data_IF_550999588100
#
_entry.id   IF_550999588100
#
_cell.length_a   1.000
_cell.length_b   1.000
_cell.length_c   1.000
_cell.angle_alpha   90.00
_cell.angle_beta   90.00
_cell.angle_gamma   90.00
#
_symmetry.space_group_name_H-M   'P 1'
#
loop_
_entity.id
_entity.type
_entity.pdbx_description
1 polymer ?
#
# COMPACT_ATOMS: atom_id res chain seq x y z
N UNK A 1 44.36 43.07 46.77
CA UNK A 1 44.33 44.26 46.09
C UNK A 1 43.31 43.59 45.14
N UNK A 2 42.18 43.91 45.23
CA UNK A 2 40.49 44.20 44.90
C UNK A 2 40.35 44.60 43.12
N UNK A 3 40.37 43.96 42.50
CA UNK A 3 40.06 44.50 41.27
C UNK A 3 38.31 44.02 40.82
N UNK A 4 37.60 45.30 40.65
CA UNK A 4 36.42 45.14 40.90
C UNK A 4 35.93 45.66 39.29
N UNK A 5 35.02 45.12 38.65
CA UNK A 5 33.66 45.05 37.92
C UNK A 5 33.42 46.21 36.51
N UNK A 6 33.31 45.30 35.26
CA UNK A 6 33.37 46.08 34.33
C UNK A 6 31.93 45.87 33.87
N UNK A 7 30.66 46.37 33.89
CA UNK A 7 29.10 46.25 33.44
C UNK A 7 29.52 46.66 32.33
N UNK A 8 29.24 45.69 31.37
CA UNK A 8 28.98 45.48 29.42
C UNK A 8 27.63 45.23 29.18
N UNK A 9 26.52 46.22 29.95
CA UNK A 9 25.41 45.83 29.15
C UNK A 9 24.90 46.90 27.64
N UNK A 10 25.46 46.35 26.94
CA UNK A 10 24.93 46.87 25.58
C UNK A 10 23.36 46.64 25.21
N UNK A 11 22.21 47.47 25.30
CA UNK A 11 21.24 47.83 25.08
C UNK A 11 21.25 48.43 23.28
N UNK A 12 21.10 47.13 22.97
CA UNK A 12 20.80 47.68 21.33
C UNK A 12 19.99 47.96 21.42
N UNK A 13 19.06 49.11 21.85
CA UNK A 13 18.03 49.68 21.01
C UNK A 13 18.12 50.20 19.68
N UNK A 14 17.43 49.43 18.99
CA UNK A 14 16.80 49.31 17.57
C UNK A 14 16.50 50.32 17.15
N UNK A 15 17.16 51.72 16.96
CA UNK A 15 16.56 52.77 15.97
C UNK A 15 15.36 52.89 15.07
N UNK A 16 14.31 53.23 15.81
CA UNK A 16 12.73 53.42 14.79
C UNK A 16 13.24 54.17 13.77
N UNK A 17 13.65 53.43 12.50
CA UNK A 17 13.46 54.66 11.27
C UNK A 17 12.03 54.45 10.99
N UNK A 18 11.51 55.57 11.22
CA UNK A 18 10.12 56.26 10.30
C UNK A 18 10.07 55.50 8.89
N UNK A 19 9.24 54.61 8.86
CA UNK A 19 8.99 53.96 7.49
C UNK A 19 8.15 55.24 5.99
N UNK A 20 9.61 55.78 5.74
CA UNK A 20 9.42 56.93 3.98
C UNK A 20 7.88 56.61 3.46
N UNK A 21 6.85 56.79 3.37
CA UNK A 21 5.84 56.52 2.69
C UNK A 21 6.29 55.90 1.22
N UNK A 22 6.16 54.52 1.07
CA UNK A 22 6.11 53.99 -0.08
C UNK A 22 4.59 53.90 -0.94
N UNK A 23 4.68 54.06 -1.78
CA UNK A 23 3.40 54.29 -2.40
C UNK A 23 2.64 52.90 -1.69
N UNK A 24 1.83 52.95 -1.32
CA UNK A 24 0.62 51.30 -1.31
C UNK A 24 0.98 50.69 -3.12
N UNK A 25 1.31 49.89 -3.37
CA UNK A 25 0.87 48.83 -4.26
C UNK A 25 -0.21 48.56 -4.27
N UNK A 26 -1.34 49.07 -4.64
CA UNK A 26 -2.74 48.38 -4.44
C UNK A 26 -2.71 47.21 -5.51
N UNK A 27 -2.55 45.95 -5.12
CA UNK A 27 -2.61 44.96 -5.92
C UNK A 27 -3.96 45.44 -6.57
N UNK A 28 -3.71 44.76 -7.76
CA UNK A 28 -4.70 44.64 -8.74
C UNK A 28 -5.09 43.81 -8.56
N UNK A 29 -6.74 43.76 -8.06
CA UNK A 29 -7.08 41.82 -7.92
C UNK A 29 -7.40 41.93 -9.62
N UNK A 30 -7.18 40.68 -9.73
CA UNK A 30 -6.99 40.22 -11.27
C UNK A 30 -8.47 39.84 -11.30
N UNK A 31 -9.16 40.78 -12.13
CA UNK A 31 -10.61 40.63 -13.24
C UNK A 31 -10.46 39.27 -13.20
N UNK A 32 -11.44 38.51 -12.43
CA UNK A 32 -11.52 36.83 -12.44
C UNK A 32 -12.61 37.16 -13.70
N UNK A 33 -12.24 36.56 -15.06
CA UNK A 33 -13.53 36.67 -16.19
C UNK A 33 -14.50 35.83 -15.93
N UNK A 34 -15.57 36.05 -15.41
CA UNK A 34 -16.55 35.21 -15.28
C UNK A 34 -17.36 34.28 -16.01
N UNK A 35 -17.40 35.32 -17.83
CA UNK A 35 -17.67 34.18 -19.11
C UNK A 35 -16.19 33.22 -19.34
N UNK A 36 -15.26 33.12 -19.08
CA UNK A 36 -14.75 32.03 -18.83
C UNK A 36 -15.00 30.66 -17.70
N UNK A 37 -15.36 31.30 -16.17
CA UNK A 37 -15.60 30.16 -15.72
C UNK A 37 -16.82 29.83 -16.18
N UNK A 38 -18.14 30.41 -16.74
CA UNK A 38 -19.54 30.13 -17.38
C UNK A 38 -18.97 28.77 -18.31
N UNK A 39 -17.88 29.17 -18.94
CA UNK A 39 -17.50 28.16 -20.46
C UNK A 39 -16.88 26.72 -20.01
N UNK A 40 -16.29 27.16 -18.75
CA UNK A 40 -15.58 25.84 -18.50
C UNK A 40 -16.57 24.46 -18.08
N UNK A 41 -17.81 24.96 -16.86
CA UNK A 41 -18.97 24.55 -16.25
C UNK A 41 -19.75 24.29 -17.11
N UNK A 42 -20.46 24.64 -18.76
CA UNK A 42 -20.86 24.49 -19.48
C UNK A 42 -20.21 23.22 -20.55
N UNK A 43 -18.58 23.03 -20.50
CA UNK A 43 -18.10 22.19 -21.49
C UNK A 43 -18.21 20.74 -20.65
N UNK A 44 -17.94 20.99 -18.98
CA UNK A 44 -18.07 19.69 -18.19
C UNK A 44 -19.56 19.05 -18.21
N UNK A 45 -20.54 20.55 -18.07
CA UNK A 45 -22.08 19.29 -18.19
C UNK A 45 -22.43 18.50 -19.38
N UNK A 46 -21.81 19.11 -20.46
CA UNK A 46 -21.84 18.73 -22.00
C UNK A 46 -21.01 16.80 -22.05
N UNK A 47 -19.97 16.93 -20.99
CA UNK A 47 -19.20 15.58 -20.91
C UNK A 47 -20.13 14.46 -20.81
N UNK A 48 -20.52 15.45 -18.81
CA UNK A 48 -21.01 14.80 -18.45
C UNK A 48 -22.57 13.93 -19.23
N UNK A 49 -23.34 14.55 -19.72
CA UNK A 49 -24.78 14.39 -20.51
C UNK A 49 -24.03 13.38 -21.74
N UNK A 50 -23.04 13.84 -22.40
CA UNK A 50 -22.61 12.72 -23.78
C UNK A 50 -22.03 11.34 -23.33
N UNK A 51 -21.60 11.00 -21.89
CA UNK A 51 -20.90 10.05 -21.90
C UNK A 51 -22.00 9.18 -20.83
N UNK A 52 -23.35 9.87 -20.42
CA UNK A 52 -24.42 9.04 -19.92
C UNK A 52 -25.49 8.73 -20.77
N UNK A 53 -25.11 9.17 -21.64
CA UNK A 53 -25.92 9.30 -23.45
C UNK A 53 -25.23 7.87 -24.22
N UNK A 54 -23.92 8.05 -24.17
CA UNK A 54 -22.92 6.73 -24.80
C UNK A 54 -23.28 5.34 -23.79
N UNK A 55 -23.12 5.36 -22.57
CA UNK A 55 -23.09 4.17 -21.50
C UNK A 55 -24.53 3.63 -21.67
N UNK A 56 -25.75 4.46 -21.64
CA UNK A 56 -27.04 3.93 -21.85
C UNK A 56 -27.16 3.18 -23.34
N UNK A 57 -26.53 3.51 -24.42
CA UNK A 57 -26.64 2.79 -26.05
C UNK A 57 -26.18 0.90 -25.91
N UNK A 58 -24.81 0.90 -24.73
CA UNK A 58 -24.25 -0.08 -24.79
C UNK A 58 -25.25 -1.22 -23.91
N UNK A 59 -26.24 -1.00 -22.85
CA UNK A 59 -26.89 -1.46 -22.39
C UNK A 59 -28.06 -2.56 -22.99
N UNK A 60 -28.33 -2.90 -24.33
CA UNK A 60 -29.40 -3.13 -25.05
C UNK A 60 -29.03 -4.93 -25.76
N UNK A 61 -27.87 -5.57 -25.75
CA UNK A 61 -27.47 -6.18 -26.34
C UNK A 61 -27.83 -8.03 -25.07
N UNK A 62 -27.97 -8.04 -23.77
CA UNK A 62 -27.92 -8.88 -23.36
C UNK A 62 -28.83 -9.24 -22.67
N UNK A 63 -29.63 -9.80 -23.17
CA UNK A 63 -31.13 -10.79 -23.05
C UNK A 63 -31.38 -11.74 -24.46
N UNK A 64 -30.97 -13.02 -24.77
CA UNK A 64 -31.83 -13.70 -25.84
C UNK A 64 -30.97 -15.08 -25.39
N UNK A 65 -31.34 -15.35 -24.52
CA UNK A 65 -30.95 -17.23 -24.35
C UNK A 65 -32.24 -17.76 -23.88
N UNK A 66 -32.18 -18.90 -25.25
CA UNK A 66 -33.12 -20.07 -24.84
C UNK A 66 -33.55 -20.38 -24.16
N UNK A 67 -34.92 -20.95 -23.53
CA UNK A 67 -35.90 -21.89 -22.72
C UNK A 67 -35.81 -23.19 -23.35
N UNK A 68 -34.80 -24.00 -23.13
CA UNK A 68 -34.97 -24.99 -23.60
C UNK A 68 -36.07 -26.13 -22.24
N UNK A 69 -37.29 -25.81 -22.31
CA UNK A 69 -38.35 -26.99 -21.50
C UNK A 69 -37.90 -28.73 -21.35
N UNK A 70 -37.24 -29.43 -20.52
CA UNK A 70 -37.45 -30.81 -20.18
C UNK A 70 -38.42 -31.52 -20.10
N UNK A 71 -39.13 -32.13 -20.27
CA UNK A 71 -40.23 -32.95 -20.11
C UNK A 71 -39.99 -34.15 -18.85
N UNK A 72 -40.93 -34.01 -17.75
CA UNK A 72 -40.12 -35.43 -16.81
C UNK A 72 -40.82 -36.69 -17.16
N UNK A 73 -40.03 -37.56 -17.62
CA UNK A 73 -40.82 -38.80 -17.78
C UNK A 73 -41.01 -39.63 -16.31
N UNK A 74 -41.98 -40.39 -15.24
CA UNK A 74 -41.68 -41.10 -14.65
C UNK A 74 -41.61 -42.52 -15.06
N UNK A 75 -40.60 -43.16 -13.98
CA UNK A 75 -40.35 -44.62 -14.19
C UNK A 75 -39.79 -44.94 -13.24
N UNK A 76 -40.63 -46.02 -12.82
CA UNK A 76 -40.30 -47.71 -12.09
C UNK A 76 -39.01 -47.45 -10.90
N UNK A 77 -39.19 -47.41 -9.55
CA UNK A 77 -38.39 -48.07 -8.39
C UNK A 77 -38.10 -49.59 -8.99
N UNK A 78 -36.35 -49.41 -9.17
CA UNK A 78 -35.92 -50.77 -8.97
C UNK A 78 -34.66 -50.79 -8.10
N UNK A 79 -34.45 -51.32 -7.43
CA UNK A 79 -33.51 -51.63 -6.20
C UNK A 79 -31.79 -52.13 -7.06
N UNK A 80 -31.25 -50.53 -7.41
CA UNK A 80 -30.16 -51.44 -8.20
C UNK A 80 -29.04 -50.96 -6.76
N UNK A 81 -27.99 -51.69 -6.10
CA UNK A 81 -27.11 -52.02 -5.09
C UNK A 81 -26.41 -50.67 -5.53
N UNK A 82 -25.88 -50.07 -3.89
CA UNK A 82 -25.24 -49.10 -3.87
C UNK A 82 -24.53 -48.98 -4.88
N UNK A 83 -23.98 -48.26 -5.58
CA UNK A 83 -22.49 -47.89 -6.45
C UNK A 83 -22.35 -47.30 -5.77
N UNK A 84 -20.83 -47.07 -4.82
CA UNK A 84 -20.24 -46.31 -4.23
C UNK A 84 -19.41 -45.36 -4.69
N UNK A 85 -20.32 -44.45 -5.16
CA UNK A 85 -19.53 -43.30 -5.95
C UNK A 85 -18.52 -42.97 -5.58
N UNK A 86 -17.08 -43.24 -6.04
CA UNK A 86 -15.82 -42.54 -5.79
C UNK A 86 -16.06 -41.39 -5.37
N UNK A 87 -15.73 -41.22 -4.14
CA UNK A 87 -15.09 -39.65 -3.72
C UNK A 87 -14.66 -39.43 -4.34
N UNK A 88 -14.61 -38.01 -5.19
CA UNK A 88 -13.56 -37.18 -5.99
C UNK A 88 -12.51 -36.93 -5.19
N UNK A 89 -11.36 -37.93 -5.35
CA UNK A 89 -10.28 -37.33 -4.96
C UNK A 89 -9.89 -35.82 -5.16
N UNK A 90 -10.27 -35.03 -4.19
CA UNK A 90 -9.79 -33.62 -3.91
C UNK A 90 -8.43 -33.59 -4.58
N UNK A 91 -7.81 -33.21 -5.73
CA UNK A 91 -6.42 -32.96 -5.62
C UNK A 91 -6.47 -31.84 -5.20
N UNK A 92 -5.30 -32.05 -4.22
CA UNK A 92 -4.77 -30.87 -3.38
C UNK A 92 -3.73 -29.77 -4.26
N UNK A 93 -4.02 -28.86 -4.67
CA UNK A 93 -3.21 -28.29 -5.60
C UNK A 93 -2.82 -27.23 -5.09
N UNK A 94 -1.00 -27.32 -4.70
CA UNK A 94 -0.59 -27.02 -4.25
C UNK A 94 0.19 -25.86 -4.95
N UNK A 95 -0.28 -24.36 -4.49
CA UNK A 95 0.24 -23.27 -4.99
C UNK A 95 1.80 -22.99 -4.85
N UNK A 96 2.55 -22.79 -5.21
CA UNK A 96 4.08 -22.62 -5.15
C UNK A 96 4.76 -21.32 -5.58
N UNK A 97 5.56 -20.62 -5.19
CA UNK A 97 5.89 -19.13 -4.79
C UNK A 97 6.87 -19.41 -6.16
N UNK A 98 7.10 -19.19 -7.68
CA UNK A 98 7.64 -19.50 -8.41
C UNK A 98 9.09 -18.76 -8.30
N UNK A 99 9.24 -17.59 -7.86
CA UNK A 99 10.61 -16.93 -7.47
C UNK A 99 11.07 -17.66 -5.76
N UNK A 100 10.13 -18.38 -5.25
CA UNK A 100 10.52 -19.00 -4.06
C UNK A 100 12.11 -18.50 -3.10
N UNK A 101 13.12 -19.23 -3.95
CA UNK A 101 14.39 -19.27 -3.91
C UNK A 101 15.33 -18.14 -4.28
N UNK A 102 14.77 -17.12 -4.91
CA UNK A 102 14.80 -15.80 -5.14
C UNK A 102 14.82 -14.83 -4.30
N UNK A 103 13.50 -14.89 -3.82
CA UNK A 103 13.12 -13.79 -2.88
C UNK A 103 14.13 -13.93 -1.36
N UNK A 104 13.92 -15.85 -0.95
CA UNK A 104 15.11 -16.16 -0.28
C UNK A 104 16.28 -15.57 -0.27
N UNK A 105 16.96 -15.58 -1.24
CA UNK A 105 18.13 -15.37 -1.27
C UNK A 105 18.31 -14.05 -1.00
N UNK A 106 17.61 -12.96 -2.00
CA UNK A 106 17.76 -11.71 -2.18
C UNK A 106 17.59 -11.17 -0.48
N UNK A 107 16.45 -11.77 0.60
CA UNK A 107 16.35 -10.90 1.95
C UNK A 107 17.73 -11.35 2.69
N UNK A 108 18.21 -13.00 2.49
CA UNK A 108 19.67 -13.04 2.80
C UNK A 108 20.63 -12.18 2.90
N UNK A 109 21.17 -11.79 1.51
CA UNK A 109 21.75 -11.11 0.94
C UNK A 109 21.29 -9.68 2.00
N UNK A 110 20.40 -9.32 1.94
CA UNK A 110 19.99 -7.99 2.77
C UNK A 110 20.29 -7.89 3.91
N UNK A 111 20.06 -9.17 4.73
CA UNK A 111 20.18 -8.95 5.97
C UNK A 111 21.58 -9.47 6.23
N UNK A 112 22.40 -10.18 5.60
CA UNK A 112 23.88 -10.60 5.87
C UNK A 112 24.79 -9.17 5.18
N UNK A 113 24.88 -8.43 4.75
CA UNK A 113 25.30 -7.40 4.07
C UNK A 113 25.92 -7.39 3.22
N UNK A 114 25.49 -8.44 2.27
CA UNK A 114 26.07 -8.25 1.00
C UNK A 114 25.55 -8.09 -0.12
N UNK A 115 24.64 -6.98 0.08
CA UNK A 115 23.51 -6.73 -0.88
C UNK A 115 24.40 -5.01 -0.90
N UNK A 116 24.19 -4.29 -2.47
CA UNK A 116 24.83 -3.02 -2.33
C UNK A 116 23.94 -2.15 -2.71
N UNK A 117 23.59 -1.32 -2.18
CA UNK A 117 22.42 -0.06 -1.82
C UNK A 117 23.02 1.35 -2.71
N UNK A 118 22.77 0.39 -4.48
CA UNK A 118 23.12 1.88 -5.31
C UNK A 118 22.50 3.02 -5.34
N UNK A 119 21.11 2.80 -5.10
CA UNK A 119 20.08 3.76 -5.29
C UNK A 119 19.48 4.35 -4.30
N UNK A 120 19.62 5.96 -4.70
CA UNK A 120 19.58 6.99 -3.94
C UNK A 120 17.69 7.83 -4.15
N UNK A 121 16.97 7.98 -3.35
CA UNK A 121 16.01 9.19 -3.10
C UNK A 121 16.40 9.69 -2.19
N UNK A 122 16.30 11.49 -2.57
CA UNK A 122 17.21 12.35 -1.47
C UNK A 122 18.49 12.14 -1.57
N UNK A 123 18.55 12.08 0.27
CA UNK A 123 19.91 11.12 1.31
C UNK A 123 19.76 9.88 1.53
N UNK A 124 18.90 9.23 1.27
CA UNK A 124 18.69 8.16 1.77
C UNK A 124 19.15 6.87 0.44
N UNK A 125 20.28 5.80 0.80
CA UNK A 125 20.72 4.66 0.19
C UNK A 125 19.32 3.58 -0.08
N UNK A 126 18.87 3.06 -0.63
CA UNK A 126 18.28 1.60 -1.03
C UNK A 126 18.35 0.89 -2.24
N UNK A 127 18.28 -0.48 -1.87
CA UNK A 127 17.80 -1.24 -2.69
C UNK A 127 16.33 -1.71 -3.07
N UNK A 128 16.65 -2.61 -4.26
CA UNK A 128 15.03 -2.38 -4.62
C UNK A 128 15.00 -3.55 -5.72
N UNK A 129 14.15 -4.68 -5.38
CA UNK A 129 13.73 -5.79 -6.57
C UNK A 129 12.65 -6.24 -6.17
N UNK A 130 11.68 -6.51 -7.71
CA UNK A 130 10.92 -6.69 -8.21
C UNK A 130 10.71 -7.92 -8.63
N UNK A 131 9.30 -8.71 -8.63
CA UNK A 131 9.01 -10.37 -8.93
C UNK A 131 7.97 -10.16 -9.42
N UNK A 132 7.87 -10.22 -10.69
CA UNK A 132 6.18 -10.28 -11.56
C UNK A 132 5.77 -12.03 -11.54
N UNK A 133 4.89 -12.12 -10.82
CA UNK A 133 4.20 -13.24 -11.20
C UNK A 133 3.07 -13.05 -12.48
N UNK A 134 3.22 -13.29 -13.37
CA UNK A 134 1.71 -13.69 -14.71
C UNK A 134 1.39 -15.32 -14.49
N UNK A 135 0.48 -15.30 -13.89
CA UNK A 135 -0.51 -16.41 -14.31
C UNK A 135 -0.72 -16.17 -15.72
N UNK A 136 -0.60 -17.72 -16.79
CA UNK A 136 -0.88 -18.05 -17.99
C UNK A 136 -2.40 -17.88 -18.35
N UNK A 137 -3.25 -17.32 -17.49
CA UNK A 137 -4.55 -16.25 -17.71
C UNK A 137 -4.49 -14.92 -17.61
N UNK A 138 -4.05 -14.08 -18.63
CA UNK A 138 -3.22 -12.69 -18.75
C UNK A 138 -3.74 -11.64 -17.95
N UNK A 139 -4.88 -12.25 -16.76
CA UNK A 139 -5.82 -11.08 -16.49
C UNK A 139 -5.56 -11.16 -14.93
N UNK A 140 -4.88 -11.66 -14.16
CA UNK A 140 -4.21 -11.84 -12.74
C UNK A 140 -2.68 -11.54 -12.90
N UNK A 141 -2.56 -10.03 -12.49
CA UNK A 141 -1.19 -9.78 -12.14
C UNK A 141 -0.74 -9.98 -10.78
N UNK A 142 0.26 -10.95 -10.22
CA UNK A 142 1.03 -10.26 -8.86
C UNK A 142 2.44 -10.08 -8.89
N UNK A 143 2.38 -9.28 -8.20
CA UNK A 143 3.78 -8.25 -7.59
C UNK A 143 4.39 -8.50 -6.64
N UNK A 144 5.53 -8.96 -6.14
CA UNK A 144 6.54 -8.73 -4.86
C UNK A 144 6.87 -7.61 -5.60
N UNK A 145 7.72 -6.86 -4.50
CA UNK A 145 8.34 -6.01 -4.19
C UNK A 145 9.15 -5.83 -3.06
N UNK A 146 10.87 -6.17 -2.76
CA UNK A 146 11.52 -6.19 -1.95
C UNK A 146 12.27 -4.39 -1.93
N UNK A 147 11.99 -4.11 -0.81
CA UNK A 147 12.28 -2.72 -0.99
C UNK A 147 13.12 -2.64 0.53
N UNK A 148 14.95 -2.41 0.66
CA UNK A 148 15.15 -2.21 1.62
C UNK A 148 16.04 -0.67 2.10
N UNK A 149 16.03 0.15 2.85
CA UNK A 149 16.33 1.15 2.63
C UNK A 149 18.05 1.11 3.84
N UNK A 150 18.91 1.70 3.79
CA UNK A 150 19.97 2.03 4.69
C UNK A 150 19.92 2.96 5.32
N UNK A 151 19.45 2.64 6.65
CA UNK A 151 18.92 3.70 7.73
C UNK A 151 19.98 4.26 8.35
N UNK A 152 20.18 5.28 8.41
CA UNK A 152 20.88 6.43 9.68
C UNK A 152 20.39 7.66 9.73
N UNK A 153 20.32 7.75 11.45
CA UNK A 153 19.56 8.58 12.34
C UNK A 153 19.80 9.62 11.66
N UNK A 154 18.61 10.90 11.58
CA UNK A 154 19.32 11.90 11.17
C UNK A 154 19.50 12.27 9.36
N UNK A 155 19.20 11.36 8.88
CA UNK A 155 19.77 11.18 7.45
C UNK A 155 18.67 10.54 6.58
N UNK A 156 17.34 10.64 7.22
CA UNK A 156 16.19 9.75 6.93
C UNK A 156 15.60 10.04 6.22
N UNK A 157 15.21 11.33 5.59
CA UNK A 157 13.69 11.56 4.94
C UNK A 157 14.26 12.08 3.30
N UNK A 158 13.32 11.43 2.76
CA UNK A 158 13.04 11.65 1.25
C UNK A 158 11.50 11.92 0.73
N UNK A 159 11.53 12.21 -0.33
CA UNK A 159 10.18 12.62 -1.03
C UNK A 159 9.65 11.18 -1.78
N UNK A 160 8.63 11.45 -1.61
CA UNK A 160 7.57 10.39 -2.88
C UNK A 160 6.64 11.38 -3.17
N UNK A 161 6.36 10.89 -4.59
CA UNK A 161 5.42 11.63 -5.22
C UNK A 161 4.50 10.56 -6.24
N UNK A 162 3.15 10.48 -6.13
CA UNK A 162 2.26 9.85 -7.46
C UNK A 162 1.03 10.33 -7.78
N UNK A 163 0.79 10.22 -8.77
CA UNK A 163 -0.32 11.09 -9.31
C UNK A 163 -0.59 12.70 -8.95
N UNK A 164 0.59 13.39 -9.09
CA UNK A 164 0.35 14.77 -8.16
C UNK A 164 0.52 15.09 -6.91
N UNK A 165 0.42 14.07 -6.12
CA UNK A 165 0.63 13.96 -4.76
C UNK A 165 2.13 14.07 -4.44
N UNK A 166 2.55 14.27 -3.62
CA UNK A 166 4.00 14.89 -2.88
C UNK A 166 3.97 14.17 -1.27
N UNK A 167 4.67 13.43 -1.13
CA UNK A 167 4.88 13.25 1.06
C UNK A 167 5.98 12.63 1.21
N UNK A 168 6.74 13.13 2.11
CA UNK A 168 7.48 12.97 3.16
C UNK A 168 7.72 11.56 3.97
N UNK A 169 8.38 10.49 3.37
CA UNK A 169 8.72 9.31 4.21
C UNK A 169 10.10 9.72 4.95
N UNK A 170 9.72 9.40 6.22
CA UNK A 170 10.44 9.47 7.49
C UNK A 170 10.93 8.13 8.27
N UNK A 171 12.14 8.02 7.73
CA UNK A 171 12.68 6.34 8.43
C UNK A 171 12.84 6.60 9.46
N UNK A 172 13.71 8.04 10.30
CA UNK A 172 13.75 7.74 12.03
C UNK A 172 11.82 7.18 12.53
N UNK A 173 10.74 8.21 12.18
CA UNK A 173 9.63 8.13 12.40
C UNK A 173 9.46 6.42 11.88
N UNK A 174 9.63 5.30 11.34
CA UNK A 174 9.53 4.33 10.84
C UNK A 174 10.26 3.27 11.52
N UNK A 175 11.31 3.32 11.77
CA UNK A 175 12.30 3.08 12.93
C UNK A 175 11.76 3.12 14.34
N UNK A 176 11.35 4.18 14.82
CA UNK A 176 10.42 4.57 16.10
C UNK A 176 9.25 3.83 16.40
N UNK A 177 8.60 4.01 15.49
CA UNK A 177 7.07 2.88 15.28
C UNK A 177 7.49 1.51 15.84
N UNK A 178 8.20 1.05 14.34
CA UNK A 178 8.77 -0.40 14.69
C UNK A 178 9.17 -1.20 16.00
N UNK A 179 10.17 -0.26 16.71
CA UNK A 179 10.61 -0.42 18.13
C UNK A 179 9.34 -0.40 19.32
N UNK A 180 8.65 0.37 18.91
CA UNK A 180 7.32 0.68 20.06
C UNK A 180 5.56 -0.72 19.88
N UNK A 181 6.48 -1.16 18.53
CA UNK A 181 5.37 -2.24 18.28
C UNK A 181 5.40 -3.23 19.74
N UNK A 182 4.30 -3.89 19.90
CA UNK A 182 4.56 -5.14 20.91
C UNK A 182 3.82 -6.21 20.24
N UNK A 183 3.84 -7.70 20.51
CA UNK A 183 3.58 -8.42 19.87
C UNK A 183 1.87 -8.86 19.69
N UNK A 184 2.06 -9.35 19.00
CA UNK A 184 -0.07 -9.59 18.70
C UNK A 184 -0.46 -8.45 17.84
N UNK A 185 -1.66 -8.13 17.49
CA UNK A 185 -2.33 -7.39 16.85
C UNK A 185 -2.83 -5.82 17.34
N UNK A 186 -2.82 -5.01 16.66
CA UNK A 186 -2.57 -3.61 17.20
C UNK A 186 -3.20 -2.52 16.23
N UNK A 187 -4.07 -1.44 16.56
CA UNK A 187 -3.97 -0.12 15.63
C UNK A 187 -2.63 0.28 15.55
N UNK A 188 -1.62 0.34 14.95
CA UNK A 188 -0.72 1.66 14.86
C UNK A 188 -0.36 2.76 13.62
N UNK A 189 0.23 3.42 13.99
CA UNK A 189 0.48 4.56 12.56
C UNK A 189 1.50 3.48 12.04
N UNK A 190 1.32 3.65 10.86
CA UNK A 190 2.71 2.80 9.95
C UNK A 190 2.78 3.87 9.08
N UNK A 191 4.03 3.74 8.53
CA UNK A 191 4.92 4.73 7.59
C UNK A 191 5.05 3.84 6.59
N UNK A 192 4.37 3.73 5.24
CA UNK A 192 4.59 3.23 4.07
C UNK A 192 5.31 4.27 3.49
N UNK A 193 6.77 3.29 2.66
CA UNK A 193 7.24 4.01 1.77
C UNK A 193 6.12 4.60 0.59
N UNK A 194 5.29 3.95 0.25
CA UNK A 194 4.62 3.70 -1.01
C UNK A 194 2.99 4.68 -0.74
N UNK A 195 2.74 4.68 0.38
CA UNK A 195 1.36 5.72 0.85
C UNK A 195 1.80 6.72 1.78
N UNK A 196 1.04 7.16 1.71
CA UNK A 196 1.14 8.99 3.22
C UNK A 196 0.28 7.90 3.91
N UNK A 197 1.02 8.79 5.42
CA UNK A 197 0.97 7.75 6.90
C UNK A 197 -0.72 7.51 6.82
N UNK A 198 -0.83 6.64 7.43
CA UNK A 198 -1.70 5.33 7.47
C UNK A 198 -2.23 5.11 9.09
N UNK A 199 -3.27 5.18 9.67
CA UNK A 199 -3.69 4.44 11.00
C UNK A 199 -3.48 2.69 10.33
N UNK A 200 -3.07 1.60 10.36
CA UNK A 200 -3.54 0.32 9.70
C UNK A 200 -4.24 -0.58 11.78
N UNK A 201 -4.62 -1.63 10.99
CA UNK A 201 -4.46 -2.60 11.82
C UNK A 201 -3.10 -3.67 11.58
N UNK A 202 -2.26 -3.51 12.39
CA UNK A 202 -0.69 -3.92 12.44
C UNK A 202 -0.56 -5.39 13.45
N UNK A 203 -0.38 -6.50 12.59
CA UNK A 203 0.04 -7.41 13.09
C UNK A 203 1.49 -7.52 13.36
N UNK A 204 1.83 -7.90 14.64
CA UNK A 204 3.47 -7.91 15.05
C UNK A 204 3.60 -8.98 16.00
N UNK A 205 4.32 -9.65 14.59
CA UNK A 205 4.81 -10.86 15.10
C UNK A 205 6.28 -11.19 14.46
N UNK A 206 6.92 -12.27 14.88
CA UNK A 206 7.98 -12.98 15.03
C UNK A 206 8.38 -14.22 13.71
N UNK A 207 9.02 -13.49 13.08
CA UNK A 207 9.69 -14.62 12.02
C UNK A 207 11.05 -14.88 12.09
N UNK A 208 11.56 -16.01 12.42
CA UNK A 208 13.14 -16.41 12.75
C UNK A 208 13.40 -15.64 13.75
N UNK A 209 14.63 -14.60 13.48
CA UNK A 209 15.14 -13.84 14.89
C UNK A 209 14.45 -12.32 14.46
N UNK A 210 13.65 -12.03 13.71
CA UNK A 210 13.00 -10.95 12.96
C UNK A 210 11.91 -10.64 13.82
N UNK A 211 11.10 -9.43 13.97
CA UNK A 211 10.20 -8.82 14.37
C UNK A 211 9.62 -8.52 12.94
N UNK A 212 8.28 -8.26 12.45
CA UNK A 212 7.41 -7.83 11.60
C UNK A 212 6.29 -7.43 11.54
N UNK A 213 6.06 -6.47 11.18
CA UNK A 213 4.78 -5.42 10.95
C UNK A 213 4.30 -5.79 9.77
N UNK A 214 2.94 -6.69 10.15
CA UNK A 214 2.07 -7.07 8.97
C UNK A 214 0.95 -6.13 9.01
N UNK A 215 0.73 -5.64 7.79
CA UNK A 215 -0.91 -5.15 7.78
C UNK A 215 -0.79 -5.57 6.31
N UNK A 216 -1.93 -4.42 6.23
CA UNK A 216 -2.80 -4.62 4.55
C UNK A 216 -3.34 -3.50 4.23
N UNK A 217 -3.21 -2.86 2.55
CA UNK A 217 -3.59 -1.65 2.59
C UNK A 217 -4.45 -2.20 0.94
N UNK A 218 -5.49 -0.94 0.50
CA UNK A 218 -6.10 -1.45 -1.00
C UNK A 218 -5.90 0.07 -1.56
N UNK A 219 -5.38 -0.21 -2.83
CA UNK A 219 -5.30 0.80 -3.59
C UNK A 219 -6.36 1.20 -4.55
N UNK A 220 -7.36 1.86 -3.99
CA UNK A 220 -8.34 1.88 -5.06
C UNK A 220 -8.44 2.45 -6.07
N UNK A 221 -7.30 3.38 -7.03
CA UNK A 221 -7.29 3.42 -8.12
C UNK A 221 -7.19 2.35 -9.15
N UNK A 222 -6.31 1.54 -8.63
CA UNK A 222 -5.55 0.36 -9.42
C UNK A 222 -7.01 -1.04 -8.81
N UNK A 223 -7.58 -0.82 -7.66
CA UNK A 223 -8.07 -2.33 -7.46
C UNK A 223 -7.39 -3.55 -6.74
N UNK A 224 -6.29 -3.08 -6.02
CA UNK A 224 -5.04 -4.00 -6.29
C UNK A 224 -5.10 -3.99 -4.46
N UNK A 225 -5.26 -5.03 -3.98
CA UNK A 225 -4.82 -5.58 -3.05
C UNK A 225 -2.94 -5.50 -2.56
N UNK A 226 -2.62 -5.16 -1.28
CA UNK A 226 -1.11 -5.10 -0.83
C UNK A 226 -1.18 -5.99 0.22
N UNK A 227 -0.22 -6.94 0.61
CA UNK A 227 0.13 -7.25 1.95
C UNK A 227 1.28 -7.04 1.95
N UNK A 228 1.94 -5.81 3.18
CA UNK A 228 3.61 -5.28 3.47
C UNK A 228 3.99 -5.97 5.07
N UNK A 229 5.18 -6.30 4.62
CA UNK A 229 5.87 -7.05 6.14
C UNK A 229 6.99 -5.86 6.16
N UNK A 230 7.00 -5.25 7.29
CA UNK A 230 8.29 -4.23 7.59
C UNK A 230 8.97 -4.39 8.64
N UNK A 231 10.20 -4.85 8.53
CA UNK A 231 10.85 -5.14 9.92
C UNK A 231 12.17 -3.54 10.01
N UNK A 232 12.56 -3.58 10.78
CA UNK A 232 13.71 -2.81 11.18
C UNK A 232 14.54 -3.55 12.36
N UNK A 233 16.00 -4.41 11.36
CA UNK A 233 17.01 -4.77 11.83
C UNK A 233 17.90 -3.68 12.64
N UNK A 234 18.03 -3.33 14.21
CA UNK A 234 18.82 -2.93 14.80
C UNK A 234 20.63 -2.83 14.33
N UNK A 235 21.14 -4.36 14.45
CA UNK A 235 22.10 -4.63 14.23
C UNK A 235 22.20 -4.16 12.88
N UNK A 236 21.94 -4.14 11.69
CA UNK A 236 22.42 -3.31 10.25
C UNK A 236 22.07 -2.29 9.66
N UNK A 237 21.24 -1.73 11.15
CA UNK A 237 20.59 -0.32 10.79
C UNK A 237 19.80 -0.75 9.52
N UNK A 238 19.11 -1.48 9.19
CA UNK A 238 17.99 -1.43 7.90
C UNK A 238 16.62 -1.75 7.94
N UNK A 239 15.75 -0.89 7.34
CA UNK A 239 14.59 -0.65 7.68
C UNK A 239 14.31 -1.58 6.36
N UNK A 240 13.69 -2.82 6.27
CA UNK A 240 13.20 -3.78 4.74
C UNK A 240 11.69 -3.85 4.72
N UNK A 241 11.26 -3.19 3.61
CA UNK A 241 9.51 -3.68 3.23
C UNK A 241 9.55 -4.65 2.32
N UNK A 242 8.57 -5.44 2.43
CA UNK A 242 8.52 -7.03 1.72
C UNK A 242 7.20 -6.51 1.57
N UNK A 243 6.73 -5.88 -0.18
CA UNK A 243 5.24 -5.63 -0.42
C UNK A 243 4.74 -6.81 -1.78
N UNK A 244 3.82 -7.40 -1.18
CA UNK A 244 2.94 -8.31 -2.43
C UNK A 244 1.88 -8.04 -2.63
N UNK A 245 1.66 -7.62 -4.29
CA UNK A 245 0.79 -6.62 -4.85
C UNK A 245 0.21 -8.10 -5.76
N UNK A 246 -1.74 -7.78 -5.37
CA UNK A 246 -2.31 -8.90 -5.93
C UNK A 246 -3.40 -7.59 -6.77
N UNK A 247 -3.18 -7.98 -8.05
CA UNK A 247 -4.34 -7.09 -9.04
C UNK A 247 -5.62 -7.84 -9.35
N UNK A 248 -6.13 -7.00 -9.63
CA UNK A 248 -7.47 -7.62 -10.15
C UNK A 248 -8.31 -8.62 -8.98
N UNK A 249 -7.94 -8.77 -7.78
CA UNK A 249 -8.47 -9.37 -6.85
C UNK A 249 -10.09 -8.50 -6.48
N UNK A 250 -10.36 -9.03 -6.70
CA UNK A 250 -12.01 -7.93 -6.40
C UNK A 250 -12.83 -7.63 -5.19
N UNK A 251 -12.64 -6.59 -4.42
CA UNK A 251 -12.89 -6.44 -2.66
C UNK A 251 -13.87 -7.77 -2.55
N UNK A 252 -14.78 -8.19 -3.47
CA UNK A 252 -15.91 -9.77 -2.91
C UNK A 252 -15.19 -10.86 -2.51
N UNK A 253 -13.97 -11.46 -3.06
CA UNK A 253 -13.58 -12.37 -3.03
C UNK A 253 -12.56 -12.06 -1.52
N UNK A 254 -11.83 -10.78 -1.50
CA UNK A 254 -11.63 -10.75 -0.43
C UNK A 254 -12.84 -10.48 0.71
N UNK A 255 -12.56 -11.67 1.22
CA UNK A 255 -13.69 -11.82 2.44
C UNK A 255 -13.18 -10.12 3.76
N UNK A 256 -13.43 -9.05 3.26
CA UNK A 256 -13.34 -8.04 4.20
C UNK A 256 -14.35 -8.04 5.46
N UNK A 257 -13.98 -8.23 6.65
CA UNK A 257 -14.34 -9.01 8.07
C UNK A 257 -15.30 -7.49 8.41
N UNK A 258 -14.85 -6.38 8.47
CA UNK A 258 -15.43 -5.15 9.39
C UNK A 258 -14.55 -3.97 8.11
N UNK A 259 -15.41 -3.10 7.53
CA UNK A 259 -15.02 -1.84 7.52
C UNK A 259 -15.30 -0.49 8.35
N UNK A 260 -14.81 -0.46 9.49
CA UNK A 260 -14.62 1.05 9.96
C UNK A 260 -14.70 2.49 9.51
N UNK A 261 -15.50 2.91 8.81
CA UNK A 261 -14.86 4.51 8.57
C UNK A 261 -15.04 5.28 9.28
N UNK A 262 -14.12 5.49 10.29
CA UNK A 262 -13.55 6.11 11.26
C UNK A 262 -13.43 7.81 10.68
N UNK A 263 -13.21 8.84 11.91
CA UNK A 263 -13.19 9.95 11.10
C UNK A 263 -11.16 10.43 11.38
N UNK A 264 -10.75 8.61 11.57
CA UNK A 264 -8.76 8.77 11.66
C UNK A 264 -8.32 7.99 10.70
N UNK A 265 -9.07 7.43 9.19
CA UNK A 265 -8.34 6.98 8.28
C UNK A 265 -9.01 5.60 7.94
N UNK A 266 -8.84 5.58 7.05
CA UNK A 266 -9.60 4.05 6.61
C UNK A 266 -8.27 2.88 6.54
N UNK A 267 -9.16 1.81 7.02
CA UNK A 267 -7.82 0.58 7.61
C UNK A 267 -8.68 -0.29 7.41
N UNK A 268 -8.17 -1.77 7.44
CA UNK A 268 -8.60 -2.56 6.79
C UNK A 268 -8.30 -4.11 7.88
N UNK A 269 -9.18 -4.30 8.85
CA UNK A 269 -8.96 -5.39 9.75
C UNK A 269 -9.14 -6.99 9.40
N UNK A 270 -8.60 -7.95 9.56
CA UNK A 270 -8.84 -9.42 9.63
C UNK A 270 -8.84 -9.53 8.15
N UNK A 271 -8.24 -9.12 7.32
CA UNK A 271 -7.94 -9.20 5.73
C UNK A 271 -8.46 -10.79 5.16
N UNK A 272 -9.20 -11.53 4.84
CA UNK A 272 -9.60 -12.86 4.48
C UNK A 272 -8.95 -12.79 2.73
N UNK A 273 -7.90 -13.85 2.62
CA UNK A 273 -7.45 -13.95 1.19
C UNK A 273 -8.32 -15.27 0.46
N UNK A 274 -8.61 -15.29 -0.93
CA UNK A 274 -8.78 -16.80 -1.28
C UNK A 274 -7.59 -17.50 -1.19
N UNK A 275 -7.96 -18.90 -1.40
CA UNK A 275 -6.75 -20.08 -1.15
C UNK A 275 -5.95 -20.05 -1.73
N UNK A 276 -5.75 -19.82 -2.57
CA UNK A 276 -4.56 -19.45 -3.65
C UNK A 276 -3.36 -18.83 -2.92
N UNK A 277 -4.11 -17.44 -3.05
CA UNK A 277 -3.09 -16.37 -2.21
C UNK A 277 -2.52 -16.62 -0.91
N UNK A 278 -3.97 -16.96 0.08
CA UNK A 278 -3.70 -17.59 1.14
C UNK A 278 -2.03 -19.00 1.59
N UNK A 279 -2.14 -19.50 0.51
CA UNK A 279 -0.51 -20.22 0.28
C UNK A 279 -0.18 -20.11 -0.46
N UNK A 280 0.22 -18.42 -1.10
CA UNK A 280 1.69 -17.92 -1.68
C UNK A 280 2.10 -17.44 -0.07
N UNK A 281 0.95 -16.32 0.51
CA UNK A 281 1.38 -15.60 1.83
C UNK A 281 1.71 -16.72 2.49
N UNK A 282 1.46 -17.81 3.13
CA UNK A 282 2.24 -18.83 3.52
C UNK A 282 3.78 -19.01 3.70
N UNK A 283 4.11 -19.31 2.36
CA UNK A 283 5.04 -19.81 1.83
C UNK A 283 6.48 -18.33 1.51
N UNK A 284 5.98 -17.68 1.35
CA UNK A 284 6.51 -16.31 1.84
C UNK A 284 6.87 -15.66 3.40
N UNK A 285 5.82 -16.07 4.57
CA UNK A 285 5.93 -15.81 5.89
C UNK A 285 7.03 -17.12 6.04
N UNK A 286 6.99 -18.16 5.42
CA UNK A 286 8.41 -19.30 5.82
C UNK A 286 9.38 -18.87 5.22
N UNK A 287 9.12 -18.21 3.88
CA UNK A 287 10.75 -17.67 3.81
C UNK A 287 11.24 -16.35 4.81
N UNK A 288 10.42 -16.02 5.03
CA UNK A 288 10.44 -14.53 6.28
C UNK A 288 11.18 -15.24 7.48
N UNK A 289 10.69 -16.66 7.76
CA UNK A 289 11.30 -17.11 8.96
C UNK A 289 12.46 -17.52 8.61
N UNK A 290 12.73 -18.24 7.42
CA UNK A 290 14.47 -18.31 7.34
C UNK A 290 15.65 -17.50 7.98
N UNK A 291 15.09 -16.00 8.18
CA UNK A 291 15.94 -15.32 7.62
C UNK A 291 16.26 -14.50 9.51
#
# INVERSE_FOLDING_TARGET
MQNQINMGDQNNQQVGQNPVNQPVTVEEKPKTNYWMILSVILFVLLIVVFGLYVAGLNKRNENQTAITTSQPSPTSVNEIPAVVSPSPTEVKQTYQLKYGNEIENTLKNIFNNTITFDKKKDNVSYFQKEFDFSTNNQERWQHLNILAYLYKEGDSKFKEAYEGSEWTVDLDDVAKTLLSLKEGTQISKIYDATIAYEKAEVTFSKFGKRNWAIYDTYFKPGGNWDRHYITYDQTSRKIVFVTFSFVYYKDFETHKTDFTYNQEGNYFTQVKYPKEISSILKELETILSLN
#
